data_IF_130563252213
#
_entry.id   IF_130563252213
#
_cell.length_a   1.000
_cell.length_b   1.000
_cell.length_c   1.000
_cell.angle_alpha   90.00
_cell.angle_beta   90.00
_cell.angle_gamma   90.00
#
_symmetry.space_group_name_H-M   'P 1'
#
loop_
_entity.id
_entity.type
_entity.pdbx_description
1 polymer ?
#
# COMPACT_ATOMS: atom_id res chain seq x y z
N UNK A 1 58.47 80.69 -30.86
CA UNK A 1 58.94 79.34 -31.33
C UNK A 1 58.93 78.43 -30.17
N UNK A 2 59.31 78.90 -29.00
CA UNK A 2 60.07 78.41 -27.76
C UNK A 2 58.60 77.63 -27.15
N UNK A 3 57.85 78.87 -26.80
CA UNK A 3 56.68 77.92 -26.21
C UNK A 3 55.66 77.26 -27.00
N UNK A 4 55.42 77.00 -28.16
CA UNK A 4 54.85 76.21 -29.35
C UNK A 4 55.69 75.12 -28.84
N UNK A 5 56.84 74.37 -28.76
CA UNK A 5 57.50 72.81 -29.08
C UNK A 5 57.57 72.71 -27.52
N UNK A 6 57.19 73.42 -26.37
CA UNK A 6 57.09 73.12 -25.09
C UNK A 6 56.19 72.30 -24.92
N UNK A 7 54.70 73.42 -25.65
CA UNK A 7 53.32 72.36 -25.34
C UNK A 7 53.39 71.26 -26.35
N UNK A 8 53.91 71.28 -27.65
CA UNK A 8 53.99 70.23 -28.02
C UNK A 8 54.57 68.77 -27.26
N UNK A 9 56.04 68.83 -26.87
CA UNK A 9 56.53 68.19 -25.93
C UNK A 9 55.76 67.40 -24.93
N UNK A 10 55.13 68.71 -24.09
CA UNK A 10 54.07 68.20 -23.06
C UNK A 10 53.19 67.56 -23.70
N UNK A 11 52.29 67.61 -24.83
CA UNK A 11 51.28 66.70 -25.20
C UNK A 11 51.95 65.69 -25.50
N UNK A 12 52.90 65.38 -26.64
CA UNK A 12 53.53 63.98 -26.79
C UNK A 12 53.83 63.33 -25.69
N UNK A 13 54.20 63.34 -24.32
CA UNK A 13 54.73 63.13 -23.31
C UNK A 13 53.30 62.66 -22.52
N UNK A 14 52.26 63.70 -22.35
CA UNK A 14 51.28 63.24 -22.03
C UNK A 14 50.40 62.11 -22.38
N UNK A 15 50.45 61.85 -23.75
CA UNK A 15 49.89 60.80 -24.97
C UNK A 15 50.64 59.72 -24.53
N UNK A 16 52.16 59.60 -24.44
CA UNK A 16 52.89 58.41 -24.15
C UNK A 16 52.67 57.79 -22.63
N UNK A 17 52.15 58.75 -21.51
CA UNK A 17 51.64 58.47 -20.39
C UNK A 17 50.71 57.61 -20.90
N UNK A 18 49.99 57.88 -21.18
CA UNK A 18 48.59 57.39 -21.91
C UNK A 18 48.48 56.25 -21.92
N UNK A 19 49.24 56.43 -23.10
CA UNK A 19 49.35 54.74 -23.49
C UNK A 19 49.85 53.60 -23.37
N UNK A 20 51.24 54.15 -22.39
CA UNK A 20 51.79 53.20 -21.04
C UNK A 20 50.40 53.04 -19.97
N UNK A 21 49.72 53.30 -20.13
CA UNK A 21 48.83 53.55 -18.96
C UNK A 21 47.97 52.17 -19.18
N UNK A 22 46.92 52.33 -20.46
CA UNK A 22 46.55 51.60 -21.38
C UNK A 22 47.00 50.23 -21.45
N UNK A 23 48.45 50.33 -21.74
CA UNK A 23 49.03 48.84 -22.05
C UNK A 23 49.05 47.99 -20.92
N UNK A 24 49.41 49.16 -19.63
CA UNK A 24 49.90 48.33 -18.43
C UNK A 24 48.64 47.89 -17.83
N UNK A 25 47.09 48.28 -18.19
CA UNK A 25 45.78 47.52 -17.76
C UNK A 25 45.22 46.45 -18.57
N UNK A 26 45.67 46.92 -20.07
CA UNK A 26 45.16 45.53 -20.84
C UNK A 26 46.26 44.45 -20.34
N UNK A 27 47.22 44.25 -20.81
CA UNK A 27 48.46 43.08 -19.97
C UNK A 27 48.07 42.96 -18.56
N UNK A 28 47.29 43.83 -16.98
CA UNK A 28 46.81 42.83 -16.20
C UNK A 28 45.51 42.27 -16.89
N UNK A 29 44.50 42.85 -17.56
CA UNK A 29 43.12 42.27 -17.87
C UNK A 29 43.74 41.05 -18.17
N UNK A 30 44.11 40.79 -19.25
CA UNK A 30 45.08 39.10 -20.31
C UNK A 30 45.12 38.18 -19.22
N UNK A 31 46.04 38.82 -17.96
CA UNK A 31 46.69 37.81 -16.98
C UNK A 31 45.31 37.32 -15.65
N UNK A 32 44.66 38.02 -15.76
CA UNK A 32 43.74 37.73 -14.97
C UNK A 32 42.65 37.40 -15.23
N UNK A 33 42.64 37.11 -16.59
CA UNK A 33 42.01 36.23 -17.90
C UNK A 33 42.11 34.62 -17.65
N UNK A 34 43.61 34.57 -17.95
CA UNK A 34 44.34 33.69 -17.87
C UNK A 34 44.35 32.47 -16.62
N UNK A 35 43.98 33.03 -15.56
CA UNK A 35 44.29 31.89 -14.50
C UNK A 35 42.48 31.00 -14.42
N UNK A 36 41.94 31.79 -14.70
CA UNK A 36 40.14 31.46 -14.98
C UNK A 36 40.10 30.11 -16.24
N UNK A 37 40.93 30.84 -17.08
CA UNK A 37 41.12 30.03 -18.23
C UNK A 37 41.67 28.70 -18.39
N UNK A 38 42.66 28.69 -17.64
CA UNK A 38 43.71 27.54 -16.81
C UNK A 38 43.08 26.77 -15.99
N UNK A 39 42.24 27.52 -15.00
CA UNK A 39 41.63 26.26 -14.19
C UNK A 39 40.21 25.51 -14.96
N UNK A 40 39.62 26.44 -15.99
CA UNK A 40 38.36 25.83 -16.86
C UNK A 40 38.83 24.10 -17.65
N UNK A 41 40.43 24.74 -18.25
CA UNK A 41 41.04 23.83 -18.85
C UNK A 41 41.03 22.43 -18.21
N UNK A 42 41.82 22.70 -16.76
CA UNK A 42 41.67 21.81 -15.91
C UNK A 42 40.79 21.09 -15.66
N UNK A 43 39.52 21.96 -15.24
CA UNK A 43 38.11 21.05 -14.67
C UNK A 43 37.78 19.87 -16.18
N UNK A 44 37.73 20.23 -17.39
CA UNK A 44 37.81 19.91 -18.99
C UNK A 44 38.41 18.89 -19.26
N UNK A 45 39.53 18.58 -18.63
CA UNK A 45 40.15 17.54 -18.68
C UNK A 45 40.16 16.63 -18.17
N UNK A 46 39.64 17.34 -16.85
CA UNK A 46 39.43 16.18 -15.46
C UNK A 46 38.44 15.15 -15.95
N UNK A 47 37.02 16.12 -16.78
CA UNK A 47 35.99 15.41 -16.99
C UNK A 47 35.60 14.52 -18.39
N UNK A 48 36.86 15.45 -19.24
CA UNK A 48 37.19 14.42 -20.37
C UNK A 48 37.78 12.93 -20.49
N UNK A 49 38.98 12.88 -19.13
CA UNK A 49 39.40 11.94 -18.28
C UNK A 49 38.22 10.58 -17.64
N UNK A 50 37.65 11.46 -17.24
CA UNK A 50 36.72 10.64 -16.23
C UNK A 50 35.82 9.85 -17.08
N UNK A 51 35.16 10.70 -18.26
CA UNK A 51 34.21 10.24 -19.57
C UNK A 51 35.02 8.88 -20.08
N UNK A 52 36.59 8.75 -20.85
CA UNK A 52 37.00 8.16 -21.40
C UNK A 52 37.53 7.10 -20.19
N UNK A 53 37.56 6.95 -18.85
CA UNK A 53 37.45 5.95 -17.66
C UNK A 53 36.39 5.10 -18.13
N UNK A 54 35.20 5.82 -17.98
CA UNK A 54 33.91 5.53 -17.83
C UNK A 54 33.51 4.40 -18.70
N UNK A 55 33.63 4.84 -20.17
CA UNK A 55 33.25 4.44 -21.47
C UNK A 55 34.18 3.25 -21.46
N UNK A 56 35.66 3.40 -21.02
CA UNK A 56 36.56 2.17 -21.52
C UNK A 56 36.36 1.04 -20.26
N UNK A 57 35.53 1.08 -18.99
CA UNK A 57 35.12 0.76 -17.94
C UNK A 57 34.12 -0.67 -18.61
N UNK A 58 33.42 0.16 -19.61
CA UNK A 58 31.83 -0.57 -19.89
C UNK A 58 31.26 -0.48 -18.47
N UNK A 59 31.39 0.43 -17.91
CA UNK A 59 30.39 1.25 -16.15
C UNK A 59 29.72 2.00 -16.72
N UNK A 60 29.16 1.77 -18.11
CA UNK A 60 27.94 3.06 -18.78
C UNK A 60 26.91 3.00 -17.70
N UNK A 61 26.66 2.52 -16.72
CA UNK A 61 25.83 2.69 -15.89
C UNK A 61 26.27 3.47 -14.84
N UNK A 62 27.53 4.24 -14.75
CA UNK A 62 28.08 5.36 -13.98
C UNK A 62 27.81 6.59 -13.95
N UNK A 63 27.52 6.43 -15.85
CA UNK A 63 27.32 7.56 -16.42
C UNK A 63 26.07 8.07 -16.52
N UNK A 64 24.91 6.99 -16.15
CA UNK A 64 23.36 7.40 -15.82
C UNK A 64 23.13 7.64 -14.63
N UNK A 65 24.32 7.32 -13.38
CA UNK A 65 24.01 7.31 -12.04
C UNK A 65 24.38 8.87 -11.48
N UNK A 66 24.35 9.68 -12.60
CA UNK A 66 25.19 11.64 -12.16
C UNK A 66 24.22 12.31 -12.26
N UNK A 67 22.79 11.93 -11.97
CA UNK A 67 22.08 12.96 -11.74
C UNK A 67 20.95 12.05 -10.90
N UNK A 68 20.97 12.60 -9.56
CA UNK A 68 20.28 12.12 -8.19
C UNK A 68 19.22 12.80 -8.49
N UNK A 69 18.91 13.78 -9.14
CA UNK A 69 17.76 15.10 -9.81
C UNK A 69 17.30 14.13 -10.69
N UNK A 70 17.72 13.05 -11.38
CA UNK A 70 16.92 11.73 -12.57
C UNK A 70 16.23 11.38 -12.09
N UNK A 71 17.06 10.20 -10.73
CA UNK A 71 16.79 8.96 -10.35
C UNK A 71 15.43 9.83 -9.11
N UNK A 72 15.36 10.96 -8.44
CA UNK A 72 14.26 11.60 -7.99
C UNK A 72 12.77 12.10 -9.20
N UNK A 73 13.75 12.21 -9.94
CA UNK A 73 12.15 12.60 -11.04
C UNK A 73 11.47 11.24 -11.89
N UNK A 74 12.45 10.80 -11.98
CA UNK A 74 11.80 9.22 -11.93
C UNK A 74 11.13 8.42 -11.30
N UNK A 75 11.45 8.46 -10.11
CA UNK A 75 11.56 7.85 -8.50
C UNK A 75 9.31 8.55 -8.79
N UNK A 76 9.53 9.88 -8.65
CA UNK A 76 8.17 10.36 -8.34
C UNK A 76 7.45 10.37 -9.65
N UNK A 77 7.66 10.33 -10.63
CA UNK A 77 7.13 10.25 -12.05
C UNK A 77 6.42 8.89 -11.77
N UNK A 78 7.23 7.62 -10.96
CA UNK A 78 6.60 5.98 -10.83
C UNK A 78 5.61 5.99 -10.17
N UNK A 79 5.87 6.99 -8.89
CA UNK A 79 4.75 7.33 -7.60
C UNK A 79 3.61 7.34 -8.36
N UNK A 80 3.48 8.78 -8.57
CA UNK A 80 2.07 9.59 -9.53
C UNK A 80 1.86 8.27 -10.47
N UNK A 81 2.63 7.73 -11.08
CA UNK A 81 1.73 6.74 -11.89
C UNK A 81 1.30 5.33 -11.50
N UNK A 82 1.61 5.01 -10.16
CA UNK A 82 1.05 3.87 -9.60
C UNK A 82 0.13 4.27 -8.79
N UNK A 83 -0.20 5.65 -8.31
CA UNK A 83 -1.56 6.33 -7.73
C UNK A 83 -2.61 6.57 -8.77
N UNK A 84 -2.05 6.85 -9.97
CA UNK A 84 -3.18 6.65 -11.37
C UNK A 84 -3.31 5.56 -11.59
N UNK A 85 -2.98 4.27 -11.60
CA UNK A 85 -3.09 3.00 -11.96
C UNK A 85 -4.65 2.24 -11.12
N UNK A 86 -5.37 2.65 -12.36
CA UNK A 86 -6.62 1.90 -12.14
C UNK A 86 -6.30 0.59 -11.06
N UNK A 87 -7.46 0.13 -10.32
CA UNK A 87 -6.56 -1.05 -9.60
C UNK A 87 -7.63 -1.90 -10.62
N UNK A 88 -6.43 -3.28 -10.92
CA UNK A 88 -6.35 -4.39 -11.22
C UNK A 88 -7.73 -5.23 -11.45
N UNK A 89 -8.97 -5.85 -12.11
CA UNK A 89 -10.27 -6.15 -12.61
C UNK A 89 -10.32 -7.07 -11.30
N UNK A 90 -8.82 -8.02 -10.93
CA UNK A 90 -8.84 -8.99 -9.64
C UNK A 90 -8.98 -8.27 -8.46
N UNK A 91 -8.25 -7.01 -8.39
CA UNK A 91 -8.61 -6.27 -7.05
C UNK A 91 -10.08 -6.15 -7.02
N UNK A 92 -11.05 -5.43 -7.51
CA UNK A 92 -12.22 -5.82 -7.69
C UNK A 92 -12.77 -6.83 -7.32
N UNK A 93 -12.72 -8.01 -7.51
CA UNK A 93 -12.87 -9.36 -7.10
C UNK A 93 -12.44 -9.90 -5.72
N UNK A 94 -11.75 -9.39 -5.58
CA UNK A 94 -11.33 -9.39 -3.65
C UNK A 94 -11.75 -8.56 -2.57
N UNK A 95 -11.96 -7.12 -3.13
CA UNK A 95 -13.02 -6.40 -2.22
C UNK A 95 -14.54 -7.01 -2.81
N UNK A 96 -15.03 -7.76 -3.89
CA UNK A 96 -16.15 -8.00 -3.89
C UNK A 96 -16.30 -9.32 -2.52
N UNK A 97 -15.21 -10.27 -2.98
CA UNK A 97 -15.21 -11.92 -1.98
C UNK A 97 -15.09 -10.68 -1.11
N UNK A 98 -14.43 -9.88 0.26
CA UNK A 98 -14.50 -9.74 1.55
C UNK A 98 -15.61 -8.86 1.83
N UNK A 99 -16.40 -9.13 0.71
CA UNK A 99 -17.90 -8.22 1.50
C UNK A 99 -18.64 -9.22 1.71
N UNK A 100 -18.91 -10.58 0.68
CA UNK A 100 -19.28 -11.75 0.65
C UNK A 100 -19.04 -12.47 1.86
N UNK A 101 -17.93 -12.72 2.18
CA UNK A 101 -17.26 -13.14 3.50
C UNK A 101 -17.87 -11.96 4.86
N UNK A 102 -18.14 -10.80 4.42
CA UNK A 102 -18.91 -9.93 5.83
C UNK A 102 -20.26 -10.45 6.07
N UNK A 103 -20.37 -10.75 4.83
CA UNK A 103 -22.03 -10.76 4.83
C UNK A 103 -22.43 -12.09 5.28
N UNK A 104 -21.51 -13.14 4.91
CA UNK A 104 -21.35 -15.08 5.62
C UNK A 104 -21.40 -14.79 7.23
N UNK A 105 -20.22 -13.96 8.05
CA UNK A 105 -20.21 -13.55 8.85
C UNK A 105 -21.02 -13.10 9.47
N UNK A 106 -21.63 -12.03 9.50
CA UNK A 106 -23.24 -11.53 9.84
C UNK A 106 -24.64 -12.14 9.58
N UNK A 107 -24.76 -13.12 8.81
CA UNK A 107 -25.56 -14.41 8.57
C UNK A 107 -25.18 -15.23 9.86
N UNK A 108 -23.85 -15.60 10.08
CA UNK A 108 -23.52 -16.73 11.17
C UNK A 108 -23.64 -16.03 12.64
N UNK A 109 -23.18 -14.80 12.49
CA UNK A 109 -23.90 -14.21 14.02
C UNK A 109 -25.22 -13.58 13.87
N UNK A 110 -25.91 -13.31 13.40
CA UNK A 110 -27.59 -13.05 13.06
C UNK A 110 -28.22 -14.95 13.11
N UNK A 111 -27.69 -15.78 12.62
CA UNK A 111 -28.00 -17.18 12.91
C UNK A 111 -27.66 -18.21 14.14
N UNK A 112 -27.21 -17.14 15.69
CA UNK A 112 -27.16 -17.53 16.32
C UNK A 112 -28.51 -17.55 17.15
N UNK A 113 -29.07 -18.32 16.75
CA UNK A 113 -30.42 -18.92 17.49
C UNK A 113 -30.25 -18.61 18.76
N UNK A 114 -30.76 -18.13 19.14
CA UNK A 114 -30.97 -17.89 21.29
C UNK A 114 -31.53 -19.11 21.44
N UNK A 115 -30.48 -20.20 22.29
CA UNK A 115 -30.33 -21.33 22.46
C UNK A 115 -32.27 -20.91 24.03
N UNK A 116 -33.50 -21.14 23.40
CA UNK A 116 -34.23 -21.41 24.33
C UNK A 116 -34.31 -22.13 25.40
N UNK A 117 -33.63 -22.16 26.45
CA UNK A 117 -33.75 -22.92 27.47
C UNK A 117 -34.75 -24.17 27.72
N UNK A 118 -34.34 -25.36 27.49
CA UNK A 118 -35.55 -26.49 27.56
C UNK A 118 -36.67 -26.36 28.98
N UNK A 119 -37.77 -25.92 28.12
CA UNK A 119 -38.92 -25.42 29.20
C UNK A 119 -38.88 -26.46 30.49
N UNK A 120 -38.57 -26.42 31.19
CA UNK A 120 -39.13 -26.90 32.42
C UNK A 120 -39.84 -27.06 33.47
N UNK A 121 -40.96 -27.94 33.03
CA UNK A 121 -42.04 -27.82 33.95
C UNK A 121 -42.01 -28.58 35.17
N UNK A 122 -41.56 -27.99 36.39
CA UNK A 122 -41.58 -28.95 37.62
C UNK A 122 -42.57 -30.22 38.18
N UNK A 123 -43.77 -29.33 37.95
CA UNK A 123 -45.23 -29.85 37.60
C UNK A 123 -45.13 -31.28 37.07
N UNK A 124 -44.73 -31.31 36.03
CA UNK A 124 -45.22 -32.73 34.97
C UNK A 124 -43.51 -33.96 35.08
N UNK A 125 -42.49 -32.92 35.45
CA UNK A 125 -41.47 -33.93 35.91
C UNK A 125 -41.63 -34.95 37.25
N UNK A 126 -42.43 -33.75 38.45
CA UNK A 126 -42.98 -34.73 39.55
C UNK A 126 -43.82 -35.73 39.48
N UNK A 127 -44.86 -35.41 38.40
CA UNK A 127 -45.78 -36.40 37.67
C UNK A 127 -45.36 -37.39 37.88
N UNK A 128 -44.37 -37.55 36.33
CA UNK A 128 -43.40 -38.43 35.66
C UNK A 128 -42.33 -39.00 36.81
N UNK A 129 -41.63 -38.72 38.05
CA UNK A 129 -41.57 -39.66 38.67
C UNK A 129 -42.03 -40.57 40.01
N UNK A 130 -43.67 -39.88 40.19
CA UNK A 130 -43.94 -40.23 41.13
C UNK A 130 -44.92 -41.66 40.49
N UNK A 131 -45.14 -40.79 38.60
CA UNK A 131 -45.70 -42.78 38.26
C UNK A 131 -45.13 -43.18 37.71
N UNK A 132 -43.47 -42.41 37.09
CA UNK A 132 -42.31 -44.00 36.57
C UNK A 132 -41.65 -45.01 37.59
N UNK A 133 -42.57 -45.38 38.91
CA UNK A 133 -42.01 -46.46 39.59
C UNK A 133 -43.28 -47.47 39.57
N UNK A 134 -44.16 -47.31 39.00
CA UNK A 134 -45.71 -47.98 38.71
C UNK A 134 -45.37 -48.64 37.13
N UNK A 135 -45.10 -50.32 37.33
CA UNK A 135 -44.79 -50.60 36.43
C UNK A 135 -46.24 -51.67 35.88
N UNK A 136 -46.91 -50.91 36.37
CA UNK A 136 -48.30 -51.46 36.31
C UNK A 136 -49.49 -50.41 36.30
N UNK A 137 -50.16 -50.06 34.94
CA UNK A 137 -50.99 -49.16 34.03
C UNK A 137 -52.15 -50.50 34.70
N UNK A 138 -53.18 -49.69 36.26
CA UNK A 138 -53.80 -50.33 36.38
C UNK A 138 -55.60 -49.97 35.75
N UNK A 139 -56.10 -49.73 34.27
CA UNK A 139 -57.27 -49.72 33.99
C UNK A 139 -58.27 -50.82 34.62
N UNK A 140 -58.99 -49.67 34.93
CA UNK A 140 -60.64 -50.46 36.07
C UNK A 140 -60.48 -52.02 36.08
N UNK A 141 -59.55 -52.18 37.11
CA UNK A 141 -59.26 -53.58 37.48
C UNK A 141 -58.32 -54.53 37.12
N UNK A 142 -57.70 -54.40 35.72
CA UNK A 142 -57.09 -55.28 34.77
C UNK A 142 -55.77 -54.44 35.27
N UNK A 143 -54.46 -55.29 35.17
CA UNK A 143 -53.36 -55.22 35.53
C UNK A 143 -52.75 -55.47 33.73
N UNK A 144 -52.22 -54.50 33.60
CA UNK A 144 -51.65 -54.29 32.25
C UNK A 144 -50.08 -54.56 32.28
N UNK A 145 -50.05 -56.03 31.33
CA UNK A 145 -48.36 -55.55 31.42
C UNK A 145 -47.80 -55.11 30.33
N UNK A 146 -46.26 -55.15 30.10
CA UNK A 146 -45.52 -54.09 29.14
C UNK A 146 -45.75 -54.66 28.04
N UNK A 147 -45.90 -55.61 27.53
CA UNK A 147 -46.17 -56.75 26.20
C UNK A 147 -47.90 -55.85 25.93
N UNK A 148 -48.72 -55.48 27.03
CA UNK A 148 -49.82 -55.37 26.37
C UNK A 148 -49.88 -53.80 26.41
N UNK A 149 -49.06 -52.90 27.19
CA UNK A 149 -48.49 -51.63 26.56
C UNK A 149 -48.50 -51.44 25.43
N UNK A 150 -47.86 -52.10 24.76
CA UNK A 150 -47.11 -52.36 23.47
C UNK A 150 -47.93 -52.25 22.33
N UNK A 151 -49.18 -53.46 22.52
CA UNK A 151 -49.78 -53.70 22.12
C UNK A 151 -50.73 -52.35 21.68
N UNK A 152 -51.12 -51.75 22.86
CA UNK A 152 -52.17 -50.51 22.89
C UNK A 152 -51.75 -49.52 21.83
N UNK A 153 -49.80 -49.40 22.49
CA UNK A 153 -49.04 -48.04 21.78
C UNK A 153 -49.22 -48.58 20.05
N UNK A 154 -49.52 -49.39 19.81
CA UNK A 154 -49.11 -49.84 18.33
C UNK A 154 -50.16 -49.64 17.89
N UNK A 155 -51.57 -50.08 18.16
CA UNK A 155 -52.65 -49.47 18.03
C UNK A 155 -53.43 -47.92 17.91
N UNK A 156 -53.45 -47.35 18.96
CA UNK A 156 -53.19 -46.04 19.05
C UNK A 156 -52.61 -45.63 18.03
N UNK A 157 -51.16 -45.86 17.57
CA UNK A 157 -50.28 -45.45 16.70
C UNK A 157 -50.85 -45.62 14.91
N UNK A 158 -51.28 -46.99 14.42
CA UNK A 158 -52.30 -47.18 13.59
C UNK A 158 -54.07 -46.41 13.59
N UNK A 159 -54.66 -46.27 14.82
CA UNK A 159 -55.97 -45.53 14.65
C UNK A 159 -55.11 -43.70 14.28
N UNK A 160 -54.53 -43.04 14.81
CA UNK A 160 -53.39 -42.02 14.38
C UNK A 160 -53.45 -41.82 12.85
N UNK A 161 -53.22 -42.61 12.24
CA UNK A 161 -52.65 -42.59 11.26
C UNK A 161 -53.73 -43.19 10.20
N UNK A 162 -55.07 -43.72 10.68
CA UNK A 162 -56.34 -43.43 9.40
C UNK A 162 -57.46 -42.39 10.14
N UNK A 163 -56.99 -41.62 11.22
CA UNK A 163 -57.43 -39.87 11.26
C UNK A 163 -56.80 -39.12 10.02
N UNK A 164 -55.51 -39.56 9.36
CA UNK A 164 -54.85 -38.67 8.78
C UNK A 164 -55.31 -38.32 7.15
N UNK A 165 -56.01 -39.76 6.81
CA UNK A 165 -56.32 -40.30 5.48
C UNK A 165 -57.63 -40.09 5.09
N UNK A 166 -58.45 -39.03 6.20
CA UNK A 166 -59.65 -38.73 6.36
C UNK A 166 -59.81 -37.31 6.91
#
# INVERSE_FOLDING_TARGET
MTLLRETIDEHEEAMRQQILTIEKEQKKQLEDYKTPLKHELQNLNIQKVTFEMLFSSKNYIKLLQTKQEFDDYVNKTNGTLKSLQMPSRTEYYLEELGQLQFIQEKIKQCGRYVEVPPYHNAQLEKLIAENGKKQTLNLKGKNLTDSDMKIVADLLRKSTVISQEM
#
